data_IF_751448895319
#
_entry.id   IF_751448895319
#
_cell.length_a   1.000
_cell.length_b   1.000
_cell.length_c   1.000
_cell.angle_alpha   90.00
_cell.angle_beta   90.00
_cell.angle_gamma   90.00
#
_symmetry.space_group_name_H-M   'P 1'
#
loop_
_entity.id
_entity.type
_entity.pdbx_description
1 polymer ?
#
# COMPACT_ATOMS: atom_id res chain seq x y z
N UNK A 1 0.31 -14.15 33.48
CA UNK A 1 0.68 -13.77 32.42
C UNK A 1 -0.29 -14.38 31.20
N UNK A 2 -1.07 -14.08 30.97
CA UNK A 2 -2.37 -14.72 30.07
C UNK A 2 -0.96 -15.51 29.25
N UNK A 3 -1.71 -16.54 28.28
CA UNK A 3 -0.83 -17.36 27.33
C UNK A 3 -0.62 -16.32 25.72
N UNK A 4 -1.64 -15.24 25.79
CA UNK A 4 -1.76 -14.39 24.49
C UNK A 4 -0.27 -13.18 25.35
N UNK A 5 -0.06 -12.92 25.87
CA UNK A 5 0.78 -11.78 25.97
C UNK A 5 2.24 -12.54 26.30
N UNK A 6 2.46 -14.58 26.30
CA UNK A 6 3.80 -14.89 26.05
C UNK A 6 3.67 -15.54 24.90
N UNK A 7 3.24 -15.85 24.11
CA UNK A 7 2.99 -15.65 22.85
C UNK A 7 3.39 -14.34 21.82
N UNK A 8 2.89 -13.08 22.17
CA UNK A 8 2.73 -12.17 21.60
C UNK A 8 4.87 -11.68 21.84
N UNK A 9 5.18 -12.33 23.12
CA UNK A 9 6.47 -11.81 23.08
C UNK A 9 7.41 -12.72 22.54
N UNK A 10 7.29 -13.98 22.24
CA UNK A 10 7.99 -15.00 21.53
C UNK A 10 7.83 -14.37 20.07
N UNK A 11 6.59 -13.91 19.12
CA UNK A 11 6.22 -13.23 18.39
C UNK A 11 7.48 -12.31 17.81
N UNK A 12 7.50 -11.54 18.37
CA UNK A 12 7.79 -10.24 18.74
C UNK A 12 9.10 -9.91 19.10
N UNK A 13 9.15 -10.49 19.75
CA UNK A 13 10.68 -9.85 20.57
C UNK A 13 11.69 -9.09 19.48
N UNK A 14 12.04 -9.85 18.58
CA UNK A 14 12.98 -9.38 17.62
C UNK A 14 12.49 -7.69 17.26
N UNK A 15 11.17 -7.65 17.10
CA UNK A 15 10.72 -6.01 16.91
C UNK A 15 11.29 -5.42 18.00
N UNK A 16 10.68 -5.88 19.22
CA UNK A 16 10.89 -5.23 20.52
C UNK A 16 12.72 -4.40 20.94
N UNK A 17 13.67 -5.63 20.74
CA UNK A 17 14.80 -5.51 20.55
C UNK A 17 15.23 -4.37 20.15
N UNK A 18 14.61 -4.81 18.00
CA UNK A 18 15.47 -3.33 17.17
C UNK A 18 14.76 -1.81 17.35
N UNK A 19 13.16 -1.62 17.69
CA UNK A 19 12.25 -0.79 18.40
C UNK A 19 12.30 -0.32 19.57
N UNK A 20 12.37 -1.09 20.32
CA UNK A 20 12.43 -1.13 21.55
C UNK A 20 10.79 -1.54 22.36
N UNK A 21 10.37 -1.58 23.49
CA UNK A 21 9.09 -2.23 24.12
C UNK A 21 8.25 -1.15 23.94
N UNK A 22 8.40 0.23 24.09
CA UNK A 22 7.46 1.51 24.09
C UNK A 22 6.84 1.06 22.59
N UNK A 23 7.90 1.12 21.37
CA UNK A 23 7.44 1.17 19.98
C UNK A 23 6.32 -0.36 19.73
N UNK A 24 6.77 -1.20 20.36
CA UNK A 24 6.55 -2.58 20.04
C UNK A 24 4.37 -2.36 20.82
N UNK A 25 4.24 -1.75 21.95
CA UNK A 25 3.34 -1.79 22.39
C UNK A 25 2.23 -0.69 21.55
N UNK A 26 3.24 0.38 21.04
CA UNK A 26 2.35 1.40 19.82
C UNK A 26 1.92 0.39 18.57
N UNK A 27 2.66 -0.25 18.24
CA UNK A 27 2.19 -0.98 17.35
C UNK A 27 1.56 -1.95 17.43
N UNK A 28 1.20 -2.73 18.50
CA UNK A 28 0.11 -3.59 18.75
C UNK A 28 -0.92 -2.70 19.17
N UNK A 29 -1.40 -1.26 19.39
CA UNK A 29 -2.20 -0.65 19.05
C UNK A 29 -2.78 0.05 18.07
N UNK A 30 -1.53 -0.10 17.16
CA UNK A 30 -1.83 1.22 16.02
C UNK A 30 -3.19 0.20 14.63
N UNK A 31 -3.20 1.52 14.24
CA UNK A 31 -4.40 0.94 13.57
C UNK A 31 -4.40 1.67 12.04
N UNK A 32 -3.48 0.73 11.22
CA UNK A 32 -3.17 1.15 9.63
C UNK A 32 -4.13 0.51 8.66
N UNK A 33 -4.64 1.01 7.83
CA UNK A 33 -5.43 0.94 7.04
C UNK A 33 -4.69 0.92 5.53
N UNK A 34 -4.79 -0.23 4.91
CA UNK A 34 -3.75 -0.74 3.69
C UNK A 34 -4.94 -0.27 2.29
N UNK A 35 -5.10 0.60 1.18
CA UNK A 35 -6.05 0.56 0.03
C UNK A 35 -5.35 0.16 -0.96
N UNK A 36 -5.85 -0.83 -1.78
CA UNK A 36 -5.38 -1.71 -2.84
C UNK A 36 -4.50 -2.72 -2.47
N UNK A 37 -4.77 -4.00 -2.08
CA UNK A 37 -4.13 -5.34 -1.60
C UNK A 37 -3.75 -5.99 -2.53
N UNK A 38 -3.28 -5.62 -3.98
CA UNK A 38 -2.59 -5.96 -5.00
C UNK A 38 -1.05 -6.14 -5.08
N UNK A 39 -0.53 -6.01 -5.75
CA UNK A 39 1.02 -6.41 -5.92
C UNK A 39 1.93 -5.52 -4.91
N UNK A 40 1.90 -4.76 -4.04
CA UNK A 40 2.31 -3.96 -3.54
C UNK A 40 1.50 -3.85 -2.18
N UNK A 41 0.19 -3.63 -2.01
CA UNK A 41 -0.03 -3.55 -0.62
C UNK A 41 -0.19 -5.01 -0.04
N UNK A 42 -0.43 -5.81 -0.64
CA UNK A 42 0.03 -7.13 0.08
C UNK A 42 1.26 -7.75 0.97
N UNK A 43 2.28 -7.12 -0.18
CA UNK A 43 3.20 -7.06 1.00
C UNK A 43 3.78 -6.35 1.65
N UNK A 44 2.69 -4.69 1.74
CA UNK A 44 2.98 -4.32 2.88
C UNK A 44 1.91 -4.61 4.27
N UNK A 45 0.85 -5.28 4.10
CA UNK A 45 0.18 -5.61 4.67
C UNK A 45 0.48 -7.29 5.66
N UNK A 46 1.88 -8.02 4.56
CA UNK A 46 2.43 -8.81 5.69
C UNK A 46 3.68 -8.74 6.17
N UNK A 47 4.61 -6.87 5.62
CA UNK A 47 5.20 -6.34 6.61
C UNK A 47 4.84 -5.84 7.85
N UNK A 48 3.54 -5.03 7.87
CA UNK A 48 2.85 -5.01 9.35
C UNK A 48 2.22 -5.98 10.32
N UNK A 49 1.97 -6.92 9.60
CA UNK A 49 1.79 -8.31 10.14
C UNK A 49 2.73 -8.70 10.86
N UNK A 50 3.93 -9.05 10.60
CA UNK A 50 5.20 -9.25 11.46
C UNK A 50 5.97 -8.19 11.60
N UNK A 51 5.69 -6.81 11.97
CA UNK A 51 5.85 -6.20 12.85
C UNK A 51 5.23 -5.75 13.99
N UNK A 52 4.00 -6.48 14.36
CA UNK A 52 3.54 -6.87 15.24
C UNK A 52 2.11 -5.75 15.49
N UNK A 53 1.52 -4.85 13.72
CA UNK A 53 0.65 -4.06 14.04
C UNK A 53 -0.85 -4.88 14.89
N UNK A 54 -1.58 -4.16 15.03
CA UNK A 54 -2.54 -4.47 15.97
C UNK A 54 -4.06 -4.47 15.17
N UNK A 55 -4.28 -3.94 14.17
CA UNK A 55 -5.52 -3.32 13.39
C UNK A 55 -5.10 -3.05 12.10
N UNK A 56 -5.85 -4.04 11.14
CA UNK A 56 -5.63 -3.92 9.48
C UNK A 56 -6.87 -3.44 9.07
N UNK A 57 -7.80 -2.39 8.53
CA UNK A 57 -8.16 -2.29 7.88
C UNK A 57 -7.96 -2.53 6.00
N UNK A 58 -8.33 -3.47 5.17
CA UNK A 58 -8.07 -3.57 4.13
C UNK A 58 -8.80 -3.77 3.06
N UNK A 59 -9.15 -2.38 2.27
CA UNK A 59 -9.60 -2.39 1.22
C UNK A 59 -9.69 -2.89 -0.26
N UNK A 60 -10.39 -4.03 -0.68
CA UNK A 60 -10.34 -3.93 -2.16
C UNK A 60 -11.64 -5.03 -2.50
N UNK A 61 -11.97 -4.75 -3.60
CA UNK A 61 -13.10 -5.93 -4.13
C UNK A 61 -12.75 -6.63 -5.39
N UNK A 62 -11.62 -6.89 -5.57
CA UNK A 62 -11.52 -7.67 -6.25
C UNK A 62 -10.98 -9.16 -5.55
N UNK A 63 -11.31 -10.07 -6.23
CA UNK A 63 -10.83 -11.57 -6.23
C UNK A 63 -9.02 -11.91 -6.54
N UNK A 64 -8.51 -13.12 -5.59
CA UNK A 64 -7.29 -13.73 -6.39
C UNK A 64 -7.51 -14.51 -8.04
N UNK A 65 -7.03 -14.29 -8.66
CA UNK A 65 -6.81 -14.58 -10.18
C UNK A 65 -5.41 -15.18 -10.09
N UNK A 66 -5.54 -16.13 -11.05
CA UNK A 66 -3.85 -16.77 -11.41
C UNK A 66 -2.86 -16.06 -12.15
N UNK A 67 -3.28 -15.45 -13.14
CA UNK A 67 -2.76 -14.18 -13.25
C UNK A 67 -2.06 -13.23 -12.24
N UNK A 68 -1.88 -12.98 -10.65
CA UNK A 68 -1.46 -12.39 -10.29
C UNK A 68 -0.50 -12.84 -9.53
N UNK A 69 -0.26 -14.21 -10.02
CA UNK A 69 0.65 -14.96 -8.77
C UNK A 69 2.45 -15.10 -9.07
N UNK A 70 2.64 -13.90 -9.93
CA UNK A 70 4.38 -13.32 -10.36
C UNK A 70 4.15 -12.12 -9.64
N UNK A 71 3.08 -11.64 -8.25
CA UNK A 71 3.43 -10.73 -7.76
C UNK A 71 2.49 -10.37 -6.96
N UNK A 72 1.38 -11.05 -6.33
CA UNK A 72 0.51 -11.06 -5.41
C UNK A 72 1.22 -11.81 -4.29
N UNK A 73 0.92 -11.67 -3.09
CA UNK A 73 1.32 -12.73 -1.95
C UNK A 73 0.62 -13.51 -1.56
N UNK A 74 -0.79 -13.58 -1.78
CA UNK A 74 -1.92 -14.38 -1.28
C UNK A 74 -2.11 -15.04 -2.51
N UNK A 75 -1.63 -14.68 -3.86
CA UNK A 75 -1.90 -15.57 -5.10
C UNK A 75 -1.44 -17.16 -5.23
N UNK A 76 -2.27 -17.66 -4.45
CA UNK A 76 -2.21 -19.42 -4.65
C UNK A 76 -2.70 -20.26 -4.97
N UNK A 77 -2.58 -21.14 -5.71
CA UNK A 77 -3.53 -22.07 -6.33
C UNK A 77 -4.63 -22.58 -5.49
N UNK A 78 -4.62 -22.48 -4.20
CA UNK A 78 -5.78 -22.39 -3.33
C UNK A 78 -6.66 -21.64 -3.23
N UNK A 79 -6.37 -20.67 -3.26
CA UNK A 79 -6.89 -19.09 -3.21
C UNK A 79 -7.69 -18.47 -4.12
N UNK A 80 -7.18 -19.07 -5.47
CA UNK A 80 -8.28 -18.25 -6.74
C UNK A 80 -9.60 -18.39 -6.87
N UNK A 81 -10.24 -16.92 -6.76
CA UNK A 81 -11.59 -16.67 -6.34
C UNK A 81 -11.89 -16.54 -5.46
N UNK A 82 -11.32 -16.10 -4.52
CA UNK A 82 -11.18 -16.28 -3.27
C UNK A 82 -10.88 -14.25 -3.27
N UNK A 83 -12.35 -13.68 -2.40
CA UNK A 83 -11.80 -12.10 -2.23
C UNK A 83 -10.32 -12.11 -1.49
N UNK A 84 -9.49 -11.01 -2.15
CA UNK A 84 -8.05 -10.99 -1.69
C UNK A 84 -8.34 -10.39 -0.65
N UNK A 85 -8.97 -9.91 0.19
CA UNK A 85 -8.93 -9.24 1.57
C UNK A 85 -9.36 -10.31 2.34
N UNK A 86 -10.10 -11.42 2.20
CA UNK A 86 -10.08 -12.88 2.93
C UNK A 86 -8.98 -13.68 2.97
N UNK A 87 -8.55 -13.72 1.78
CA UNK A 87 -6.66 -14.28 1.56
C UNK A 87 -5.99 -14.04 2.89
N UNK A 88 -5.84 -12.55 3.18
CA UNK A 88 -4.92 -11.89 3.34
C UNK A 88 -5.27 -11.97 4.95
N UNK A 89 -6.45 -11.82 5.49
CA UNK A 89 -6.99 -12.03 6.94
C UNK A 89 -6.74 -13.13 7.32
N UNK A 90 -6.49 -14.55 6.54
CA UNK A 90 -6.66 -15.90 7.17
C UNK A 90 -4.93 -15.90 6.90
N UNK A 91 -4.52 -15.39 6.27
CA UNK A 91 -2.57 -14.96 6.45
C UNK A 91 -2.40 -14.67 7.74
N UNK A 92 -2.92 -13.31 7.70
CA UNK A 92 -2.68 -12.32 9.06
C UNK A 92 -2.26 -12.93 9.97
N UNK A 93 -3.68 -13.90 10.33
CA UNK A 93 -4.42 -14.92 11.35
C UNK A 93 -3.04 -15.22 11.66
N UNK A 94 -2.40 -16.10 11.16
CA UNK A 94 -1.17 -17.09 11.30
C UNK A 94 0.17 -16.40 11.92
N UNK A 95 -0.35 -15.45 11.05
CA UNK A 95 1.29 -14.94 11.39
C UNK A 95 0.85 -13.27 12.57
N UNK A 96 0.22 -13.13 13.18
CA UNK A 96 -0.33 -12.39 14.28
C UNK A 96 -1.44 -12.39 14.60
N UNK A 97 -1.94 -13.49 15.16
CA UNK A 97 -3.03 -13.92 15.75
C UNK A 97 -4.12 -13.14 17.29
N UNK A 98 -3.34 -12.06 17.33
CA UNK A 98 -4.04 -10.81 18.18
C UNK A 98 -4.09 -9.59 17.06
N UNK A 99 -3.96 -9.65 15.94
CA UNK A 99 -4.19 -8.58 14.82
C UNK A 99 -5.70 -8.67 14.58
N UNK A 100 -6.30 -7.45 14.35
CA UNK A 100 -7.68 -7.32 13.88
C UNK A 100 -7.41 -7.05 12.64
N UNK A 101 -8.27 -7.96 11.55
CA UNK A 101 -8.18 -7.74 10.27
C UNK A 101 -9.76 -7.06 9.73
N UNK A 102 -10.08 -6.22 9.68
CA UNK A 102 -11.61 -5.62 9.06
C UNK A 102 -10.97 -5.76 7.26
N UNK A 103 -12.24 -6.74 6.71
CA UNK A 103 -12.42 -6.67 5.52
C UNK A 103 -13.16 -5.76 4.69
N UNK A 104 -12.74 -5.51 3.72
CA UNK A 104 -13.56 -4.18 2.98
C UNK A 104 -13.77 -4.52 1.99
N UNK A 105 -14.83 -5.43 1.43
CA UNK A 105 -14.77 -5.72 0.18
C UNK A 105 -15.31 -4.55 -1.51
N UNK A 106 -15.00 -3.28 -1.11
CA UNK A 106 -15.70 -2.47 -1.57
C UNK A 106 -14.17 -1.30 -2.49
N UNK A 107 -15.24 -0.60 -3.26
CA UNK A 107 -13.47 0.43 -3.67
C UNK A 107 -13.88 1.94 -3.45
N UNK A 108 -12.66 2.33 -3.09
CA UNK A 108 -12.69 3.90 -2.53
C UNK A 108 -12.76 4.46 -3.87
N UNK A 109 -13.65 5.55 -3.57
CA UNK A 109 -14.40 6.33 -4.43
C UNK A 109 -14.21 7.84 -3.70
N UNK A 110 -14.42 8.90 -4.91
CA UNK A 110 -14.34 10.54 -4.18
C UNK A 110 -15.74 10.37 -2.83
N UNK A 111 -16.62 9.56 -3.27
CA UNK A 111 -17.76 9.95 -2.26
C UNK A 111 -18.10 9.48 -1.48
N UNK A 112 -17.45 7.96 -1.21
CA UNK A 112 -17.13 7.12 -0.01
C UNK A 112 -15.89 7.49 0.82
N UNK A 113 -15.14 8.59 1.01
CA UNK A 113 -14.30 8.94 1.49
C UNK A 113 -14.20 8.99 3.06
N UNK A 114 -15.25 9.99 3.38
CA UNK A 114 -15.44 10.24 4.69
C UNK A 114 -15.74 9.53 5.46
N UNK A 115 -16.25 8.34 5.19
CA UNK A 115 -16.72 7.09 5.61
C UNK A 115 -15.95 6.49 5.94
N UNK A 116 -15.16 5.74 5.05
CA UNK A 116 -13.73 5.40 5.52
C UNK A 116 -13.10 5.93 6.39
N UNK A 117 -12.42 6.74 5.96
CA UNK A 117 -11.81 7.56 6.78
C UNK A 117 -11.68 9.06 7.62
N UNK A 118 -13.21 8.96 7.88
CA UNK A 118 -13.68 10.29 8.35
C UNK A 118 -13.22 10.22 10.16
N UNK A 119 -13.41 8.99 10.70
CA UNK A 119 -12.07 8.55 11.56
C UNK A 119 -11.20 8.45 12.34
N UNK A 120 -10.35 8.69 10.69
CA UNK A 120 -8.58 8.68 10.80
C UNK A 120 -8.20 7.45 10.94
N UNK A 121 -7.23 7.31 11.02
CA UNK A 121 -5.96 5.61 11.14
C UNK A 121 -4.74 6.63 11.67
N UNK A 122 -4.20 5.66 12.75
CA UNK A 122 -2.86 5.95 12.68
C UNK A 122 -2.19 6.27 11.83
N UNK A 123 -2.18 5.47 10.38
CA UNK A 123 -1.54 5.67 9.23
C UNK A 123 -2.11 4.73 8.03
N UNK A 124 -1.97 5.56 7.07
CA UNK A 124 -3.02 4.96 5.49
C UNK A 124 -2.06 4.69 4.48
N UNK A 125 -1.67 3.53 4.02
CA UNK A 125 -0.95 3.35 2.54
C UNK A 125 -2.29 2.63 1.61
N UNK A 126 -1.46 4.17 0.13
CA UNK A 126 -2.52 4.06 -0.82
C UNK A 126 -1.45 3.13 -1.82
N UNK A 127 -2.53 2.21 -2.43
CA UNK A 127 -1.69 0.74 -3.04
C UNK A 127 -2.29 0.68 -4.19
N UNK A 128 -3.52 1.51 -4.68
CA UNK A 128 -4.00 1.65 -6.35
C UNK A 128 -3.67 2.54 -6.80
N UNK A 129 -3.76 2.04 -8.24
CA UNK A 129 -3.69 2.24 -9.43
C UNK A 129 -4.08 3.78 -10.34
N UNK A 130 -5.56 3.35 -9.81
CA UNK A 130 -6.59 4.58 -10.06
C UNK A 130 -6.20 6.29 -9.94
N UNK A 131 -5.34 6.85 -10.68
CA UNK A 131 -4.86 7.80 -10.65
C UNK A 131 -6.22 9.26 -9.66
N UNK A 132 -7.26 9.11 -10.54
CA UNK A 132 -8.65 9.90 -10.32
C UNK A 132 -8.70 9.68 -8.68
N UNK A 133 -8.83 8.68 -8.34
CA UNK A 133 -9.09 8.17 -6.42
C UNK A 133 -8.32 8.57 -5.81
N UNK A 134 -6.66 8.36 -6.45
CA UNK A 134 -5.55 8.32 -5.59
C UNK A 134 -5.32 9.76 -5.10
N UNK A 135 -5.93 10.65 -6.52
CA UNK A 135 -5.63 12.30 -6.26
C UNK A 135 -6.57 12.64 -4.98
N UNK A 136 -7.99 12.07 -4.83
CA UNK A 136 -9.11 12.55 -4.03
C UNK A 136 -8.73 12.26 -3.07
N UNK A 137 -7.90 11.15 -2.40
CA UNK A 137 -7.24 10.47 -1.28
C UNK A 137 -6.41 11.49 -0.86
N UNK A 138 -5.40 11.73 -1.69
CA UNK A 138 -4.24 12.07 -0.93
C UNK A 138 -4.72 13.64 -0.77
N UNK A 139 -5.27 14.24 -1.52
CA UNK A 139 -6.48 15.65 -1.45
C UNK A 139 -6.76 15.66 0.09
N UNK A 140 -7.90 14.68 0.06
CA UNK A 140 -8.44 14.33 1.68
C UNK A 140 -7.40 14.18 2.74
N UNK A 141 -6.03 13.59 2.33
CA UNK A 141 -5.62 13.00 3.74
C UNK A 141 -4.83 14.35 4.04
N UNK A 142 -4.14 15.06 3.08
CA UNK A 142 -3.38 16.68 3.58
C UNK A 142 -4.03 17.61 4.13
N UNK A 143 -5.74 17.94 3.63
CA UNK A 143 -6.36 18.87 4.14
C UNK A 143 -7.00 18.46 5.88
N UNK A 144 -6.74 17.17 6.08
CA UNK A 144 -6.92 16.42 7.58
C UNK A 144 -6.13 15.66 7.84
N UNK A 145 -5.03 16.36 7.81
CA UNK A 145 -3.33 16.07 8.65
C UNK A 145 -3.28 14.47 8.83
N UNK A 146 -3.91 13.77 7.90
CA UNK A 146 -4.04 11.90 8.32
C UNK A 146 -2.39 12.22 7.72
N UNK A 147 -2.23 10.55 8.46
CA UNK A 147 -0.67 10.32 7.66
C UNK A 147 -0.85 9.01 7.07
N UNK A 148 -0.37 9.40 5.77
CA UNK A 148 -0.18 8.39 4.40
C UNK A 148 1.28 8.20 4.48
N UNK A 149 1.28 7.51 2.72
CA UNK A 149 2.13 6.90 1.98
C UNK A 149 1.17 6.97 0.32
N UNK A 150 1.88 7.09 -0.29
CA UNK A 150 1.29 6.75 -1.45
C UNK A 150 2.51 5.93 -2.30
N UNK A 151 2.17 4.68 -2.79
CA UNK A 151 2.50 3.33 -4.18
C UNK A 151 2.70 4.56 -5.26
N UNK A 152 3.53 4.77 -5.76
CA UNK A 152 3.98 4.92 -7.29
C UNK A 152 3.38 3.45 -8.47
N UNK A 153 4.03 3.71 -9.55
CA UNK A 153 3.67 2.64 -10.24
C UNK A 153 4.76 1.76 -10.32
N UNK A 154 4.45 0.10 -9.98
CA UNK A 154 5.97 -0.57 -9.65
C UNK A 154 5.75 -1.66 -11.48
N UNK A 155 5.11 -1.40 -12.38
CA UNK A 155 4.71 -2.20 -12.87
C UNK A 155 6.26 -1.94 -14.06
N UNK A 156 6.22 -2.77 -15.37
CA UNK A 156 7.87 -2.03 -15.94
C UNK A 156 9.50 -1.74 -15.76
N UNK A 157 9.75 -2.04 -14.49
CA UNK A 157 10.53 -1.88 -13.76
C UNK A 157 11.01 -3.51 -13.56
N UNK A 158 12.76 -3.58 -12.63
CA UNK A 158 13.30 -4.86 -12.45
C UNK A 158 14.27 -4.76 -11.48
N UNK A 159 14.69 -3.79 -11.45
CA UNK A 159 15.86 -2.89 -10.38
C UNK A 159 14.72 -2.81 -8.95
N UNK A 160 14.57 -3.46 -7.45
CA UNK A 160 14.21 -3.03 -6.28
C UNK A 160 15.19 -1.74 -5.74
N UNK A 161 16.89 -2.26 -6.29
CA UNK A 161 17.76 -1.22 -5.59
C UNK A 161 17.25 0.39 -5.79
N UNK A 162 16.83 0.68 -7.10
CA UNK A 162 16.20 1.86 -7.45
C UNK A 162 14.87 2.63 -6.98
N UNK A 163 14.67 1.97 -5.59
CA UNK A 163 13.39 1.98 -5.02
C UNK A 163 13.58 3.65 -4.35
N UNK A 164 13.03 4.57 -3.85
CA UNK A 164 13.04 5.52 -3.00
C UNK A 164 11.59 6.19 -2.48
N UNK A 165 11.84 7.09 -1.58
CA UNK A 165 10.78 7.63 -1.20
C UNK A 165 11.40 8.99 -1.02
N UNK A 166 10.13 9.86 -1.26
CA UNK A 166 10.09 11.21 -1.55
C UNK A 166 8.57 12.16 -1.48
N UNK A 167 8.44 13.28 -1.49
CA UNK A 167 7.47 13.91 -1.67
C UNK A 167 7.34 13.87 -3.30
N UNK A 168 6.18 14.08 -3.57
CA UNK A 168 5.35 13.99 -4.89
C UNK A 168 5.70 15.08 -5.87
N UNK A 169 6.18 16.62 -5.04
CA UNK A 169 7.01 17.41 -5.85
C UNK A 169 8.09 17.20 -6.30
N UNK A 170 8.84 16.16 -6.13
CA UNK A 170 9.90 15.49 -6.28
C UNK A 170 10.07 14.23 -7.25
N UNK A 171 9.12 13.83 -7.04
CA UNK A 171 9.21 12.59 -7.74
C UNK A 171 9.68 12.73 -9.58
N UNK A 172 10.53 11.92 -9.59
CA UNK A 172 10.72 11.49 -11.33
C UNK A 172 10.43 10.11 -11.89
N UNK A 173 10.42 9.94 -13.49
CA UNK A 173 10.60 8.67 -14.01
C UNK A 173 9.26 7.50 -13.65
N UNK A 174 7.69 8.26 -13.02
CA UNK A 174 6.83 7.28 -12.64
C UNK A 174 5.85 7.87 -13.36
N UNK A 175 5.12 7.53 -14.79
CA UNK A 175 4.27 8.33 -15.05
C UNK A 175 3.12 8.30 -14.58
N UNK A 176 2.50 7.51 -13.31
CA UNK A 176 1.38 7.25 -12.23
C UNK A 176 1.54 8.47 -11.39
N UNK A 177 2.53 8.51 -10.72
CA UNK A 177 2.63 10.02 -9.98
C UNK A 177 2.96 11.12 -10.71
N UNK A 178 3.57 11.23 -11.97
CA UNK A 178 3.37 12.33 -12.76
C UNK A 178 1.72 12.72 -13.14
N UNK A 179 1.00 11.91 -13.54
CA UNK A 179 -0.74 12.09 -13.62
C UNK A 179 -0.88 12.68 -12.33
N UNK A 180 -0.58 12.12 -11.25
CA UNK A 180 -1.40 12.56 -10.27
C UNK A 180 -0.92 13.88 -9.71
N UNK A 181 0.27 14.38 -9.60
CA UNK A 181 0.90 15.82 -9.11
C UNK A 181 -0.13 16.47 -10.54
N UNK A 182 -0.51 16.38 -11.94
CA UNK A 182 -0.92 16.96 -12.70
C UNK A 182 -2.18 16.94 -12.05
N UNK A 183 -3.01 16.49 -11.56
CA UNK A 183 -4.69 16.39 -11.12
C UNK A 183 -4.43 17.06 -9.48
N UNK A 184 -3.72 16.69 -9.19
CA UNK A 184 -3.47 17.69 -7.51
C UNK A 184 -3.60 18.89 -7.79
N UNK A 185 -2.95 19.20 -8.71
CA UNK A 185 -2.58 20.83 -9.46
C UNK A 185 -3.83 21.43 -10.09
N UNK A 186 -4.32 20.69 -11.05
CA UNK A 186 -5.50 20.99 -11.80
C UNK A 186 -6.82 20.98 -10.60
N UNK A 187 -7.06 20.02 -9.67
CA UNK A 187 -8.63 20.00 -9.44
C UNK A 187 -8.70 20.19 -7.91
N UNK A 188 -7.42 20.14 -7.39
CA UNK A 188 -7.23 20.40 -6.06
C UNK A 188 -6.80 21.32 -5.19
N UNK A 189 -6.23 22.69 -6.13
CA UNK A 189 -5.85 23.93 -5.97
C UNK A 189 -4.47 23.55 -5.55
N UNK A 190 -3.61 22.56 -5.38
CA UNK A 190 -2.16 22.28 -4.77
C UNK A 190 -1.01 23.46 -5.46
N UNK A 191 -0.08 23.52 -4.89
CA UNK A 191 0.78 24.35 -5.73
C UNK A 191 1.36 23.98 -6.82
N UNK A 192 1.78 25.37 -8.29
CA UNK A 192 2.77 24.47 -9.00
C UNK A 192 3.70 24.88 -9.03
N UNK A 193 4.34 25.47 -8.10
CA UNK A 193 5.57 25.73 -7.88
C UNK A 193 6.73 24.71 -7.40
N UNK A 194 7.42 24.67 -8.36
CA UNK A 194 8.32 22.92 -8.30
C UNK A 194 9.36 22.87 -6.73
N UNK A 195 9.42 23.68 -6.12
CA UNK A 195 10.26 23.77 -5.07
C UNK A 195 9.51 23.63 -3.71
N UNK A 196 7.89 24.27 -3.87
CA UNK A 196 7.04 23.84 -3.16
C UNK A 196 6.82 22.53 -2.34
N UNK A 197 7.12 21.91 -1.52
CA UNK A 197 6.30 20.78 -0.91
C UNK A 197 4.91 20.06 -0.67
N UNK A 198 4.38 19.31 -1.49
CA UNK A 198 3.44 19.16 -1.74
C UNK A 198 2.98 18.09 -0.56
N UNK A 199 3.67 17.76 0.41
CA UNK A 199 3.37 16.92 1.82
C UNK A 199 2.53 15.63 1.24
N UNK A 200 2.79 15.36 0.00
CA UNK A 200 2.19 14.09 -0.51
C UNK A 200 3.48 12.98 -0.56
N UNK A 201 3.53 12.39 0.75
CA UNK A 201 5.18 11.22 0.23
C UNK A 201 4.85 10.06 -0.25
N UNK A 202 5.38 9.29 -1.15
CA UNK A 202 5.39 8.72 -2.21
C UNK A 202 7.19 7.69 -1.98
N UNK A 203 6.42 6.49 -2.62
CA UNK A 203 7.40 5.29 -2.54
C UNK A 203 7.46 5.52 -3.99
N UNK A 204 8.26 5.26 -5.04
CA UNK A 204 9.02 5.23 -6.39
C UNK A 204 9.82 4.67 -6.46
N UNK A 205 10.23 4.63 -8.02
CA UNK A 205 11.44 3.64 -8.63
C UNK A 205 11.95 5.22 -9.43
N UNK A 206 13.57 5.40 -9.51
CA UNK A 206 14.13 6.06 -10.56
C UNK A 206 14.78 5.36 -11.65
N UNK A 207 14.10 4.21 -11.79
CA UNK A 207 14.20 3.32 -13.05
C UNK A 207 13.36 4.18 -14.28
N UNK A 208 13.94 3.40 -15.52
CA UNK A 208 13.04 4.38 -16.54
C UNK A 208 11.94 2.45 -16.84
N UNK A 209 10.65 3.05 -17.38
CA UNK A 209 9.95 1.54 -17.56
C UNK A 209 10.25 1.51 -18.60
N UNK A 210 10.44 -0.13 -18.54
CA UNK A 210 10.83 -0.93 -19.93
C UNK A 210 9.22 -1.17 -20.39
N UNK A 211 9.18 -0.55 -21.97
CA UNK A 211 7.94 -1.28 -22.54
C UNK A 211 7.42 -2.78 -23.00
N UNK A 212 6.13 -3.26 -22.95
CA UNK A 212 6.19 -4.51 -23.01
C UNK A 212 6.83 -5.14 -24.32
N UNK A 213 7.49 -6.30 -24.25
CA UNK A 213 8.17 -6.73 -25.01
C UNK A 213 7.27 -7.69 -26.10
N UNK A 214 6.00 -7.85 -25.82
CA UNK A 214 4.87 -8.78 -26.38
C UNK A 214 3.73 -8.05 -26.60
N UNK A 215 3.24 -7.98 -27.33
CA UNK A 215 1.75 -7.33 -27.81
C UNK A 215 0.48 -8.28 -27.56
N UNK A 216 0.67 -9.55 -27.07
CA UNK A 216 0.07 -10.72 -27.34
C UNK A 216 -1.07 -10.89 -25.78
N UNK A 217 -0.96 -9.44 -25.02
CA UNK A 217 -1.75 -10.28 -23.51
C UNK A 217 -2.79 -8.90 -23.42
N UNK A 218 -3.45 -8.38 -24.06
CA UNK A 218 -4.65 -7.71 -23.88
C UNK A 218 -5.61 -7.88 -24.92
N UNK A 219 -6.22 -8.87 -23.99
CA UNK A 219 -8.14 -9.01 -24.24
C UNK A 219 -8.82 -7.99 -24.98
N UNK A 220 -9.64 -7.66 -26.19
CA UNK A 220 -9.69 -6.46 -26.27
C UNK A 220 -10.87 -5.85 -25.80
N UNK A 221 -11.74 -6.26 -24.73
CA UNK A 221 -13.39 -6.56 -24.11
C UNK A 221 -12.85 -5.67 -22.93
N UNK A 222 -11.16 -5.76 -22.05
CA UNK A 222 -11.67 -4.85 -20.93
C UNK A 222 -11.27 -3.54 -21.23
N UNK A 223 -11.82 -2.19 -21.03
CA UNK A 223 -11.40 -1.21 -20.57
C UNK A 223 -9.96 -0.99 -19.91
N UNK A 224 -9.85 -0.10 -20.39
CA UNK A 224 -8.17 -0.04 -19.70
C UNK A 224 -8.56 0.72 -18.54
N UNK A 225 -7.95 -0.11 -17.11
CA UNK A 225 -8.07 0.57 -15.57
C UNK A 225 -6.68 0.25 -15.39
N UNK A 226 -6.17 1.44 -14.84
CA UNK A 226 -4.73 0.94 -14.22
C UNK A 226 -3.68 0.53 -15.25
N UNK A 227 -2.51 0.83 -14.47
CA UNK A 227 -0.98 0.24 -14.82
C UNK A 227 -0.95 -1.00 -15.66
N UNK A 228 -1.78 -2.13 -14.83
CA UNK A 228 -1.36 -2.97 -15.02
C UNK A 228 -2.66 -3.65 -15.82
N UNK A 229 -3.27 -2.92 -16.88
CA UNK A 229 -3.72 -3.15 -18.09
C UNK A 229 -3.20 -2.13 -18.86
N UNK A 230 -2.08 -1.36 -18.58
CA UNK A 230 -1.24 -0.79 -19.87
C UNK A 230 -0.47 -1.83 -20.83
N UNK A 231 -0.32 -3.21 -20.23
CA UNK A 231 0.38 -4.21 -20.53
C UNK A 231 1.71 -4.23 -20.00
N UNK A 232 2.08 -3.54 -19.00
CA UNK A 232 3.63 -3.62 -18.55
C UNK A 232 3.59 -5.04 -17.24
N UNK A 233 4.82 -5.80 -18.08
CA UNK A 233 5.13 -6.79 -16.77
C UNK A 233 5.51 -6.09 -15.64
N UNK A 234 5.12 -7.02 -14.95
CA UNK A 234 5.76 -6.81 -12.94
C UNK A 234 6.38 -8.22 -12.64
N UNK A 235 7.06 -7.66 -11.72
CA UNK A 235 8.19 -8.66 -10.80
C UNK A 235 7.85 -8.51 -9.26
N UNK A 236 7.68 -9.50 -9.18
CA UNK A 236 7.42 -9.28 -7.28
C UNK A 236 8.35 -8.72 -6.56
N UNK A 237 9.49 -8.97 -6.85
CA UNK A 237 11.24 -7.93 -6.95
C UNK A 237 11.24 -6.72 -6.50
N UNK A 238 10.00 -6.27 -7.37
CA UNK A 238 9.65 -4.84 -7.46
C UNK A 238 8.73 -4.35 -6.57
N UNK A 239 7.65 -5.41 -6.99
CA UNK A 239 6.06 -5.02 -5.88
C UNK A 239 6.08 -5.21 -4.56
N UNK A 240 7.01 -6.09 -4.19
CA UNK A 240 7.66 -6.27 -3.06
C UNK A 240 8.07 -5.62 -1.90
N UNK A 241 9.29 -5.19 -2.86
CA UNK A 241 9.70 -3.98 -2.49
C UNK A 241 9.33 -2.61 -1.98
N UNK A 242 8.46 -2.52 -3.05
CA UNK A 242 7.43 -1.35 -3.30
C UNK A 242 6.70 -0.91 -1.76
N UNK A 243 6.20 -2.24 -1.43
CA UNK A 243 5.26 -2.70 -0.37
C UNK A 243 6.10 -2.63 1.13
N UNK A 244 7.38 -2.94 1.17
CA UNK A 244 8.23 -2.94 2.31
C UNK A 244 8.47 -1.45 2.27
N UNK A 245 8.86 -0.82 1.59
CA UNK A 245 8.67 0.90 1.62
C UNK A 245 7.58 1.63 2.26
N UNK A 246 6.43 1.30 1.50
CA UNK A 246 5.36 1.78 2.23
C UNK A 246 5.37 1.36 3.44
N UNK A 247 5.18 0.13 4.57
CA UNK A 247 5.07 -0.67 5.31
C UNK A 247 6.18 -0.06 6.27
N UNK A 248 7.24 0.70 5.91
CA UNK A 248 8.14 1.30 6.53
C UNK A 248 8.00 2.37 7.09
N UNK A 249 7.44 3.37 6.21
CA UNK A 249 7.14 4.79 6.62
C UNK A 249 5.64 4.67 7.81
N UNK A 250 4.85 3.73 7.52
CA UNK A 250 4.09 3.40 8.58
C UNK A 250 4.76 3.17 10.17
N UNK A 251 5.54 2.40 10.38
CA UNK A 251 6.53 1.48 10.82
C UNK A 251 7.13 2.43 11.78
N UNK A 252 7.90 3.46 10.67
CA UNK A 252 8.60 4.49 11.76
C UNK A 252 7.80 5.99 11.87
N UNK A 253 6.84 6.16 11.33
CA UNK A 253 6.09 7.05 11.85
C UNK A 253 4.55 6.87 13.37
N UNK A 254 4.68 5.39 13.53
CA UNK A 254 4.17 4.94 14.97
C UNK A 254 5.30 4.72 15.33
N UNK A 255 6.24 4.61 15.14
CA UNK A 255 7.72 4.14 16.39
C UNK A 255 7.48 5.46 17.05
N UNK A 256 8.05 6.36 15.98
CA UNK A 256 8.44 7.82 16.87
C UNK A 256 7.41 8.68 17.44
N UNK A 257 6.25 7.72 17.55
CA UNK A 257 4.83 8.54 18.60
C UNK A 257 5.70 8.38 20.20
N UNK A 258 5.53 9.58 20.64
CA UNK A 258 5.64 10.03 22.16
C UNK A 258 4.58 9.53 23.40
#
# INVERSE_FOLDING_TARGET
MSDNALTSSRRFGGIARLYGDSALAHFSQAHVCVVGVGGVGSWAVEALARTGIGRLPLIDLDNVAESNVNRQLHALTGDFGKAKVTALRERVAQINPGCQVFEIEDFVTEDNLPEYFGKGFDFVIDAIDQVRVKAAMAAYFVERKQPFVLSGGAGGQKNPALIQTADLSRVTHDPLLANLRYTLRKRYGFSRDTKANMRVPCVYSTENIVPPQSREACSADAAPQGLSCAGYGASMLVTASFGLYCAQAAVEHIADKK
#
